data_IF_368610573615
#
_entry.id   IF_368610573615
#
_cell.length_a   1.000
_cell.length_b   1.000
_cell.length_c   1.000
_cell.angle_alpha   90.00
_cell.angle_beta   90.00
_cell.angle_gamma   90.00
#
_symmetry.space_group_name_H-M   'P 1'
#
loop_
_entity.id
_entity.type
_entity.pdbx_description
1 polymer ?
#
# COMPACT_ATOMS: atom_id res chain seq x y z
N UNK A 1 0.85 -9.11 15.58
CA UNK A 1 1.30 -9.72 14.46
C UNK A 1 0.46 -9.32 13.37
N UNK A 2 1.35 -8.91 12.08
CA UNK A 2 0.58 -9.29 10.86
C UNK A 2 -0.36 -10.02 10.07
N UNK A 3 -1.28 -9.63 9.50
CA UNK A 3 -2.10 -11.72 8.87
C UNK A 3 -2.03 -10.90 7.00
N UNK A 4 -1.37 -12.17 6.82
CA UNK A 4 -1.58 -11.97 5.39
C UNK A 4 -3.24 -11.57 4.87
N UNK A 5 -3.87 -10.93 3.76
CA UNK A 5 -5.04 -10.57 3.83
C UNK A 5 -5.36 -11.29 1.98
N UNK A 6 -4.77 -10.14 1.00
CA UNK A 6 -4.64 -10.61 -0.06
C UNK A 6 -3.20 -11.29 -0.79
N UNK A 7 -3.02 -12.10 -1.65
CA UNK A 7 -1.62 -12.14 -2.51
C UNK A 7 -1.76 -11.29 -3.50
N UNK A 8 -1.29 -10.48 -3.60
CA UNK A 8 -0.97 -9.90 -5.06
C UNK A 8 0.54 -10.02 -5.81
N UNK A 9 2.00 -10.12 -5.31
CA UNK A 9 3.20 -10.19 -5.47
C UNK A 9 3.66 -8.99 -6.37
N UNK A 10 3.06 -7.67 -5.89
CA UNK A 10 3.63 -6.42 -5.92
C UNK A 10 5.13 -6.48 -6.70
N UNK A 11 5.30 -6.28 -7.31
CA UNK A 11 7.09 -5.93 -7.85
C UNK A 11 6.93 -4.52 -7.56
N UNK A 12 8.04 -4.08 -6.62
CA UNK A 12 8.89 -2.80 -6.48
C UNK A 12 9.74 -2.03 -7.30
N UNK A 13 9.40 -0.90 -7.98
CA UNK A 13 10.40 -0.04 -8.50
C UNK A 13 11.16 0.95 -7.67
N UNK A 14 12.39 0.76 -7.68
CA UNK A 14 13.31 2.07 -6.86
C UNK A 14 12.65 3.14 -7.58
N UNK A 15 12.34 3.94 -6.44
CA UNK A 15 12.23 5.73 -6.75
C UNK A 15 10.52 6.12 -6.44
N UNK A 16 10.23 4.95 -6.24
CA UNK A 16 8.19 4.91 -6.43
C UNK A 16 8.02 4.26 -4.22
N UNK A 17 7.04 4.91 -4.48
CA UNK A 17 6.05 4.63 -2.99
C UNK A 17 5.07 3.78 -3.10
N UNK A 18 4.67 2.77 -3.03
CA UNK A 18 3.38 1.81 -3.38
C UNK A 18 2.67 2.09 -2.09
N UNK A 19 1.38 2.09 -1.95
CA UNK A 19 0.26 2.01 -0.83
C UNK A 19 -0.61 1.44 -1.14
N UNK A 20 -2.02 1.78 -0.17
CA UNK A 20 -3.14 1.26 -0.69
C UNK A 20 -4.09 2.38 -0.44
N UNK A 21 -4.84 2.51 -1.62
CA UNK A 21 -5.47 3.53 -1.93
C UNK A 21 -6.81 3.98 -1.29
N UNK A 22 -7.32 4.70 -1.16
CA UNK A 22 -8.90 4.94 -0.36
C UNK A 22 -10.03 4.01 -1.29
N UNK A 23 -9.79 3.73 -2.41
CA UNK A 23 -10.54 2.89 -2.95
C UNK A 23 -10.11 0.77 -2.77
N UNK A 24 -9.40 0.95 -1.50
CA UNK A 24 -8.62 -0.50 -1.76
C UNK A 24 -7.73 -1.12 -2.36
N UNK A 25 -7.01 0.11 -3.44
CA UNK A 25 -6.57 -0.85 -4.82
C UNK A 25 -5.37 -0.32 -4.21
N UNK A 26 -4.43 -1.38 -5.34
CA UNK A 26 -2.86 -0.83 -4.91
C UNK A 26 -2.35 0.30 -6.00
N UNK A 27 -1.82 1.61 -5.69
CA UNK A 27 -1.23 2.21 -5.88
C UNK A 27 0.01 3.30 -6.12
N UNK A 28 0.84 3.68 -7.23
CA UNK A 28 1.94 3.83 -6.98
C UNK A 28 2.34 5.20 -7.12
N UNK A 29 3.00 5.80 -6.57
CA UNK A 29 3.63 7.50 -6.87
C UNK A 29 5.37 7.83 -6.77
N UNK A 30 5.77 8.19 -7.47
CA UNK A 30 7.06 8.89 -7.62
C UNK A 30 7.12 9.44 -6.26
N UNK A 31 8.49 8.65 -5.28
CA UNK A 31 8.74 9.31 -4.31
C UNK A 31 9.04 11.07 -4.33
N UNK A 32 8.80 11.73 -3.75
CA UNK A 32 9.01 13.16 -3.06
C UNK A 32 10.70 13.01 -2.40
N UNK A 33 11.90 13.70 -3.20
CA UNK A 33 12.83 13.79 -2.46
C UNK A 33 13.85 14.83 -2.73
N UNK A 34 14.12 15.18 -1.92
CA UNK A 34 15.56 16.54 -1.59
C UNK A 34 14.59 18.06 -2.30
N UNK A 35 13.30 18.35 -1.63
CA UNK A 35 12.38 19.01 -1.44
C UNK A 35 11.62 19.39 -3.49
N UNK A 36 11.63 18.25 -3.79
CA UNK A 36 10.84 17.73 -5.29
C UNK A 36 9.92 17.13 -5.10
N UNK A 37 8.23 17.72 -5.14
CA UNK A 37 7.31 17.08 -5.51
C UNK A 37 7.55 15.72 -5.56
N UNK A 38 6.51 14.78 -5.35
CA UNK A 38 6.44 13.83 -5.59
C UNK A 38 5.26 13.14 -7.28
N UNK A 39 5.48 12.33 -8.09
CA UNK A 39 4.82 12.16 -9.21
C UNK A 39 3.26 11.75 -8.57
N UNK A 40 2.22 12.29 -9.90
CA UNK A 40 1.00 11.71 -9.96
C UNK A 40 0.68 10.49 -9.52
N UNK A 41 -0.10 9.66 -8.46
CA UNK A 41 -0.87 8.26 -8.31
C UNK A 41 -0.46 7.93 -9.24
N UNK A 42 -0.30 6.67 -9.78
CA UNK A 42 -0.86 5.69 -10.79
C UNK A 42 -1.31 4.20 -10.19
N UNK A 43 -2.56 3.56 -10.15
CA UNK A 43 -2.85 2.44 -10.29
C UNK A 43 -2.20 1.44 -10.73
N UNK A 44 -1.79 0.25 -9.95
CA UNK A 44 -0.88 -0.78 -10.25
C UNK A 44 -1.88 -1.76 -10.40
N UNK A 45 -2.60 -2.35 -9.38
CA UNK A 45 -4.08 -3.32 -9.20
C UNK A 45 -4.58 -3.30 -8.83
N UNK A 46 -6.08 -3.36 -8.95
CA UNK A 46 -7.21 -3.32 -8.92
C UNK A 46 -7.84 -4.41 -8.13
N UNK A 47 -7.89 -4.30 -6.68
CA UNK A 47 -7.97 -5.08 -5.79
C UNK A 47 -9.21 -5.05 -5.20
N UNK A 48 -9.73 -3.54 -4.48
CA UNK A 48 -11.04 -3.38 -3.97
C UNK A 48 -11.03 -3.73 -2.56
N UNK A 49 -10.22 -3.51 -1.92
CA UNK A 49 -9.87 -4.42 -0.51
C UNK A 49 -10.72 -3.38 0.34
N UNK A 50 -11.71 -4.04 1.43
CA UNK A 50 -12.66 -3.22 2.23
C UNK A 50 -11.45 -3.08 3.49
N UNK A 51 -11.14 -1.94 3.76
CA UNK A 51 -10.21 -1.51 5.09
C UNK A 51 -11.42 -1.84 6.16
N UNK A 52 -11.20 -2.76 7.34
CA UNK A 52 -11.60 -2.70 8.85
C UNK A 52 -11.02 -1.79 10.05
N UNK A 53 -12.12 -1.28 10.28
CA UNK A 53 -11.74 -0.18 11.74
C UNK A 53 -10.68 -0.92 12.55
N UNK A 54 -9.87 0.02 13.08
CA UNK A 54 -9.05 -0.56 14.21
C UNK A 54 -7.70 -1.59 13.74
N UNK A 55 -7.89 -1.68 12.05
CA UNK A 55 -6.48 -2.09 11.75
C UNK A 55 -5.60 -1.28 10.43
N UNK A 56 -4.21 -1.88 10.45
CA UNK A 56 -3.57 -1.13 9.20
C UNK A 56 -3.13 -2.19 8.32
N UNK A 57 -3.54 -1.15 7.01
CA UNK A 57 -3.32 -2.42 5.81
C UNK A 57 -1.78 -1.55 5.07
N UNK A 58 -1.02 -2.47 4.85
CA UNK A 58 0.05 -2.29 4.28
C UNK A 58 0.09 -3.13 3.22
N UNK A 59 1.48 -2.98 2.49
CA UNK A 59 1.79 -4.03 1.61
C UNK A 59 3.32 -4.30 1.80
N UNK A 60 3.34 -5.57 2.39
CA UNK A 60 4.20 -6.36 3.31
C UNK A 60 5.84 -6.77 2.16
N UNK A 61 6.74 -7.13 2.52
CA UNK A 61 8.05 -7.27 1.82
C UNK A 61 7.64 -8.31 0.46
N UNK A 62 6.69 -8.89 0.42
CA UNK A 62 6.71 -10.15 -0.72
C UNK A 62 5.51 -9.30 -1.79
N UNK A 63 5.22 -7.86 -1.50
CA UNK A 63 4.42 -7.12 -2.35
C UNK A 63 2.84 -7.87 -2.08
N UNK A 64 2.27 -8.42 -1.12
CA UNK A 64 1.46 -8.95 -1.06
C UNK A 64 0.34 -7.94 -0.12
N UNK A 65 -1.06 -8.14 0.48
CA UNK A 65 -1.50 -7.00 1.33
C UNK A 65 -1.99 -7.70 2.53
N UNK A 66 -1.03 -7.20 3.73
CA UNK A 66 -1.38 -7.61 4.84
C UNK A 66 -1.89 -6.57 5.63
N UNK A 67 -2.78 -6.83 6.96
CA UNK A 67 -3.14 -6.43 8.00
C UNK A 67 -2.58 -6.94 9.38
N UNK A 68 -2.53 -5.32 10.23
CA UNK A 68 -2.25 -5.46 12.04
C UNK A 68 -2.82 -4.74 12.69
N UNK A 69 -3.50 -5.53 13.77
CA UNK A 69 -4.66 -4.40 14.58
C UNK A 69 -3.35 -3.05 15.49
N UNK A 70 -3.99 -2.09 14.79
CA UNK A 70 -3.43 -0.57 15.73
C UNK A 70 -3.89 -0.84 16.94
N UNK A 71 -2.72 -0.45 17.59
CA UNK A 71 -2.82 -0.41 19.23
C UNK A 71 -3.15 0.70 19.83
N UNK A 72 -3.43 2.05 19.24
CA UNK A 72 -4.01 3.08 19.65
C UNK A 72 -4.55 3.91 18.51
N UNK A 73 -5.91 3.05 18.54
CA UNK A 73 -6.78 3.99 17.28
C UNK A 73 -7.93 4.91 18.29
#
# INVERSE_FOLDING_TARGET
MAKKVQKCGVKREAGFLYYIDKQGDISRAKMARGGKAGGKPTKVLKVGLKKEPGYLYFLDKQGDISMAKMVNA
#
